data_IF_928647651575
#
_entry.id   IF_928647651575
#
_cell.length_a   1.000
_cell.length_b   1.000
_cell.length_c   1.000
_cell.angle_alpha   90.00
_cell.angle_beta   90.00
_cell.angle_gamma   90.00
#
_symmetry.space_group_name_H-M   'P 1'
#
loop_
_entity.id
_entity.type
_entity.pdbx_description
1 polymer ?
#
# COMPACT_ATOMS: atom_id res chain seq x y z
N UNK A 1 0.79 10.59 -11.21
CA UNK A 1 0.52 9.15 -11.19
C UNK A 1 1.85 9.48 -9.85
N UNK A 2 3.03 9.13 -10.37
CA UNK A 2 3.86 9.01 -9.33
C UNK A 2 3.87 10.14 -8.27
N UNK A 3 3.85 11.33 -8.46
CA UNK A 3 3.87 12.35 -7.94
C UNK A 3 2.68 12.64 -6.67
N UNK A 4 1.41 12.31 -7.56
CA UNK A 4 0.32 11.96 -6.85
C UNK A 4 0.07 10.43 -5.59
N UNK A 5 0.69 9.69 -6.07
CA UNK A 5 0.84 8.58 -5.34
C UNK A 5 1.47 9.02 -3.71
N UNK A 6 3.15 9.67 -3.98
CA UNK A 6 3.48 10.40 -2.98
C UNK A 6 2.75 11.09 -2.27
N UNK A 7 2.13 12.02 -2.62
CA UNK A 7 1.35 12.78 -2.09
C UNK A 7 0.25 12.19 -1.02
N UNK A 8 -0.43 11.26 -1.32
CA UNK A 8 -1.90 10.71 -0.90
C UNK A 8 -0.99 9.62 0.56
N UNK A 9 -0.12 8.64 -0.19
CA UNK A 9 0.68 8.09 0.93
C UNK A 9 1.47 8.13 1.83
N UNK A 10 2.17 9.21 1.74
CA UNK A 10 3.21 9.90 2.69
C UNK A 10 4.72 9.15 1.82
N UNK A 11 4.96 8.85 1.08
CA UNK A 11 5.82 8.04 0.50
C UNK A 11 5.95 6.47 -0.28
N UNK A 12 6.77 5.68 0.10
CA UNK A 12 6.59 4.51 -0.90
C UNK A 12 5.78 3.60 -0.14
N UNK A 13 5.02 2.91 -0.84
CA UNK A 13 3.58 1.91 -0.02
C UNK A 13 4.72 0.53 0.46
N UNK A 14 4.92 0.19 1.54
CA UNK A 14 5.62 -0.72 1.98
C UNK A 14 4.95 -2.09 1.97
N UNK A 15 5.67 -3.29 2.51
CA UNK A 15 5.58 -4.32 2.30
C UNK A 15 5.40 -4.68 3.99
N UNK A 16 4.50 -4.77 4.53
CA UNK A 16 4.11 -5.29 5.95
C UNK A 16 4.73 -7.16 5.63
N UNK A 17 6.04 -7.78 6.71
CA UNK A 17 5.91 -9.04 6.74
C UNK A 17 4.70 -9.95 6.94
N UNK A 18 5.01 -10.98 6.18
CA UNK A 18 3.97 -11.72 6.70
C UNK A 18 3.68 -12.40 7.93
N UNK A 19 2.94 -12.46 8.78
CA UNK A 19 2.37 -12.91 9.78
C UNK A 19 0.84 -14.38 9.61
N UNK A 20 0.52 -14.73 10.51
CA UNK A 20 -1.33 -15.37 9.97
C UNK A 20 -1.87 -14.53 10.59
N UNK A 21 -3.27 -14.68 10.37
CA UNK A 21 -4.41 -13.97 10.11
C UNK A 21 -4.71 -13.72 11.41
N UNK A 22 -5.34 -12.69 11.46
CA UNK A 22 -6.45 -12.28 12.82
C UNK A 22 -5.26 -12.37 13.89
N UNK A 23 -4.17 -12.59 14.11
CA UNK A 23 -2.77 -12.42 14.99
C UNK A 23 -2.40 -10.82 15.44
N UNK A 24 -2.01 -11.09 16.78
CA UNK A 24 -1.60 -9.56 17.09
C UNK A 24 0.00 -9.28 16.63
N UNK A 25 0.78 -10.32 16.20
CA UNK A 25 1.83 -10.20 15.33
C UNK A 25 1.84 -9.41 13.50
N UNK A 26 0.63 -9.53 13.05
CA UNK A 26 0.18 -9.26 11.72
C UNK A 26 -0.11 -7.80 11.93
N UNK A 27 -0.94 -7.36 13.04
CA UNK A 27 -1.31 -6.05 13.49
C UNK A 27 0.14 -5.37 13.70
N UNK A 28 0.99 -5.49 14.75
CA UNK A 28 2.44 -5.20 14.44
C UNK A 28 3.21 -4.62 13.74
N UNK A 29 3.01 -5.54 12.62
CA UNK A 29 3.59 -5.67 11.16
C UNK A 29 3.21 -4.57 10.24
N UNK A 30 1.82 -4.74 10.31
CA UNK A 30 1.50 -3.73 9.63
C UNK A 30 1.38 -2.12 10.03
N UNK A 31 1.83 -2.17 11.51
CA UNK A 31 1.79 -0.77 12.29
C UNK A 31 2.88 -0.37 11.69
N UNK A 32 4.03 -0.99 11.69
CA UNK A 32 5.44 -1.01 11.16
C UNK A 32 5.24 -0.28 9.47
N UNK A 33 4.53 -1.02 9.11
CA UNK A 33 5.08 -0.68 7.30
C UNK A 33 3.92 0.68 6.71
N UNK A 34 2.97 1.08 8.25
CA UNK A 34 2.01 2.52 7.94
C UNK A 34 2.65 3.19 8.71
N UNK A 35 4.06 3.38 9.94
CA UNK A 35 4.71 4.58 10.17
C UNK A 35 5.15 5.75 9.14
N UNK A 36 4.65 6.61 9.25
CA UNK A 36 4.39 7.73 8.31
C UNK A 36 4.14 7.60 7.01
N UNK A 37 3.49 6.90 6.74
CA UNK A 37 2.22 6.12 5.88
C UNK A 37 0.79 5.85 5.73
N UNK A 38 0.34 6.38 4.65
CA UNK A 38 -0.76 6.13 5.00
C UNK A 38 -1.78 4.81 4.09
N UNK A 39 -0.46 4.13 3.67
CA UNK A 39 -1.17 2.58 3.30
C UNK A 39 0.59 1.37 2.96
N UNK A 40 -0.30 0.31 3.60
CA UNK A 40 0.93 -0.42 2.97
C UNK A 40 0.08 -1.84 2.65
N UNK A 41 0.80 -2.81 1.75
CA UNK A 41 0.68 -3.93 1.19
C UNK A 41 1.12 -5.06 2.26
N UNK A 42 -0.03 -5.92 2.21
CA UNK A 42 -0.24 -7.19 3.16
C UNK A 42 0.85 -8.36 2.41
N UNK A 43 1.90 -8.74 3.13
CA UNK A 43 2.40 -9.94 2.16
C UNK A 43 1.69 -11.51 1.70
N UNK A 44 0.76 -11.77 0.73
CA UNK A 44 0.23 -12.52 0.78
C UNK A 44 -1.44 -12.23 1.05
N UNK A 45 -2.24 -11.19 0.72
CA UNK A 45 -3.41 -10.88 1.18
C UNK A 45 -3.65 -9.75 0.34
N UNK A 46 -3.55 -8.77 0.53
CA UNK A 46 -4.08 -6.91 -0.21
C UNK A 46 -3.44 -5.94 0.46
N UNK A 47 -4.28 -4.67 0.02
CA UNK A 47 -3.51 -3.01 0.83
C UNK A 47 -4.67 -2.95 1.90
N UNK A 48 -3.92 -2.26 2.65
CA UNK A 48 -4.57 -1.53 3.77
C UNK A 48 -3.91 0.02 3.95
N UNK A 49 -5.33 0.51 3.87
CA UNK A 49 -4.87 1.94 4.06
C UNK A 49 -5.50 2.97 4.94
N UNK A 50 -5.10 4.61 5.65
CA UNK A 50 -5.85 4.64 6.73
C UNK A 50 -5.40 6.15 6.52
N UNK A 51 -6.29 6.95 7.03
CA UNK A 51 -6.53 8.30 7.49
C UNK A 51 -7.52 8.92 8.11
N UNK A 52 -7.61 10.15 7.95
CA UNK A 52 -8.24 11.19 9.33
C UNK A 52 -9.94 10.79 8.71
N UNK A 53 -10.18 10.23 7.70
CA UNK A 53 -11.81 9.75 7.28
C UNK A 53 -11.89 8.59 6.34
N UNK A 54 -13.25 7.47 6.57
CA UNK A 54 -13.05 6.33 5.88
C UNK A 54 -13.24 7.59 4.04
N UNK A 55 -13.16 8.62 3.45
CA UNK A 55 -13.75 8.88 2.32
C UNK A 55 -11.88 9.23 2.31
N UNK A 56 -11.10 9.88 3.34
CA UNK A 56 -9.94 10.22 2.50
C UNK A 56 -8.96 8.73 2.30
N UNK A 57 -9.33 7.94 3.32
CA UNK A 57 -9.01 6.31 3.18
C UNK A 57 -8.66 5.61 2.23
N UNK A 58 -9.68 6.07 1.46
CA UNK A 58 -10.76 5.41 0.33
C UNK A 58 -10.01 5.71 -0.56
N UNK A 59 -9.91 7.49 -0.80
CA UNK A 59 -9.18 8.29 -2.22
C UNK A 59 -7.95 7.26 -2.13
N UNK A 60 -6.80 7.22 -0.44
CA UNK A 60 -5.24 6.79 -0.67
C UNK A 60 -5.51 5.01 -1.88
N UNK A 61 -6.76 4.72 -1.18
CA UNK A 61 -6.58 3.01 -1.36
C UNK A 61 -6.81 2.50 -3.54
N UNK A 62 -7.79 3.79 -3.86
CA UNK A 62 -8.06 3.77 -5.17
C UNK A 62 -6.40 4.77 -5.47
N UNK A 63 -5.76 5.46 -5.24
CA UNK A 63 -4.70 5.74 -6.02
C UNK A 63 -3.50 4.62 -5.85
N UNK A 64 -3.65 3.92 -4.42
CA UNK A 64 -2.52 2.97 -4.37
C UNK A 64 -3.33 1.68 -5.54
N UNK A 65 -3.56 1.36 -5.86
CA UNK A 65 -4.48 0.27 -6.84
C UNK A 65 -4.13 0.48 -8.23
N UNK A 66 -4.53 1.95 -8.27
CA UNK A 66 -4.33 2.49 -9.52
C UNK A 66 -2.66 2.24 -9.68
N UNK A 67 -2.05 2.66 -9.31
CA UNK A 67 -0.46 2.48 -9.34
C UNK A 67 0.29 1.49 -9.27
N UNK A 68 -0.51 0.11 -8.74
CA UNK A 68 -0.10 -1.18 -8.44
C UNK A 68 -0.40 -1.36 -9.81
N UNK A 69 -1.99 -1.66 -10.56
CA UNK A 69 -2.29 -1.74 -11.95
C UNK A 69 -1.50 -1.62 -13.04
N UNK A 70 -0.75 -0.14 -12.58
CA UNK A 70 0.00 0.16 -13.80
C UNK A 70 1.53 -0.26 -13.80
N UNK A 71 1.78 -0.74 -12.55
CA UNK A 71 2.97 -1.50 -12.03
C UNK A 71 3.30 -2.85 -12.79
N UNK A 72 1.96 -3.67 -12.49
CA UNK A 72 2.05 -4.90 -12.22
C UNK A 72 2.13 -4.77 -14.73
N UNK A 73 1.11 -4.17 -14.92
CA UNK A 73 1.22 -4.19 -16.58
C UNK A 73 2.22 -3.93 -16.75
N UNK A 74 3.18 -2.78 -16.44
CA UNK A 74 4.51 -2.01 -17.24
C UNK A 74 5.08 -3.64 -16.50
N UNK A 75 5.35 -3.99 -15.43
CA UNK A 75 6.31 -5.27 -15.04
C UNK A 75 6.49 -6.60 -16.25
N UNK A 76 4.42 -7.02 -16.38
CA UNK A 76 4.47 -8.00 -17.26
C UNK A 76 4.93 -7.61 -18.86
N UNK A 77 4.82 -6.30 -19.30
CA UNK A 77 5.07 -6.16 -20.81
C UNK A 77 6.98 -6.35 -20.69
N UNK A 78 8.11 -6.45 -19.69
CA UNK A 78 9.08 -6.63 -19.53
C UNK A 78 9.57 -5.69 -18.71
N UNK A 79 11.12 -5.68 -18.07
CA UNK A 79 11.62 -4.86 -17.56
C UNK A 79 12.29 -3.71 -18.67
N UNK A 80 11.36 -2.67 -19.13
CA UNK A 80 12.29 -1.42 -19.36
C UNK A 80 13.73 -0.97 -18.72
N UNK A 81 14.70 -1.34 -18.49
CA UNK A 81 15.88 -1.48 -18.38
C UNK A 81 16.26 -2.04 -16.93
#
# INVERSE_FOLDING_TARGET
MIDEMVLYTGGEVRVAEYAPFGTRELAEKVIEALRDRSAAILANRGVIACDRSLEEALEVLEVVERATHIYVLANAMGRGW
#
